data_IF_509652332756
#
_entry.id   IF_509652332756
#
_cell.length_a   1.000
_cell.length_b   1.000
_cell.length_c   1.000
_cell.angle_alpha   90.00
_cell.angle_beta   90.00
_cell.angle_gamma   90.00
#
_symmetry.space_group_name_H-M   'P 1'
#
loop_
_entity.id
_entity.type
_entity.pdbx_description
1 polymer ?
#
# COMPACT_ATOMS: atom_id res chain seq x y z
N UNK A 1 12.85 2.23 6.82
CA UNK A 1 13.60 2.30 5.11
C UNK A 1 13.76 3.59 4.68
N UNK A 2 12.33 4.35 4.16
CA UNK A 2 12.76 5.47 3.53
C UNK A 2 13.15 6.90 4.53
N UNK A 3 13.19 6.44 6.02
CA UNK A 3 13.63 7.75 6.75
C UNK A 3 15.38 7.97 6.73
N UNK A 4 15.73 7.12 6.53
CA UNK A 4 17.18 6.77 6.30
C UNK A 4 17.80 7.27 5.33
N UNK A 5 16.50 7.45 3.74
CA UNK A 5 17.14 7.65 2.58
C UNK A 5 17.91 9.30 2.20
N UNK A 6 19.11 9.39 1.15
CA UNK A 6 19.44 10.54 0.75
C UNK A 6 18.65 10.77 -0.26
N UNK A 7 18.30 12.13 -0.31
CA UNK A 7 17.18 12.47 -1.80
C UNK A 7 17.14 11.60 -3.01
N UNK A 8 18.59 11.57 -3.30
CA UNK A 8 18.73 10.60 -4.62
C UNK A 8 17.91 9.34 -3.98
N UNK A 9 18.41 9.00 -3.13
CA UNK A 9 17.77 7.26 -2.86
C UNK A 9 16.27 7.25 -2.83
N UNK A 10 15.42 8.47 -2.22
CA UNK A 10 14.37 8.46 -2.42
C UNK A 10 13.63 9.01 -4.09
N UNK A 11 14.49 10.05 -4.51
CA UNK A 11 14.11 9.33 -5.83
C UNK A 11 13.45 8.27 -6.63
N UNK A 12 15.03 7.48 -6.47
CA UNK A 12 15.17 6.30 -7.13
C UNK A 12 13.97 5.17 -6.47
N UNK A 13 13.87 5.14 -5.32
CA UNK A 13 12.29 4.53 -4.79
C UNK A 13 11.69 4.89 -5.47
N UNK A 14 11.09 5.94 -5.52
CA UNK A 14 9.43 6.72 -6.16
C UNK A 14 9.56 5.87 -7.80
N UNK A 15 10.96 6.08 -8.64
CA UNK A 15 10.69 5.17 -9.62
C UNK A 15 10.72 3.78 -9.46
N UNK A 16 10.86 3.48 -8.93
CA UNK A 16 11.04 1.90 -8.14
C UNK A 16 9.27 1.19 -7.99
N UNK A 17 8.57 2.57 -7.78
CA UNK A 17 7.32 2.13 -7.55
C UNK A 17 6.04 1.68 -8.53
N UNK A 18 5.56 1.03 -8.50
CA UNK A 18 3.75 0.51 -9.74
C UNK A 18 3.72 2.11 -10.71
N UNK A 19 3.98 1.84 -11.74
CA UNK A 19 3.00 3.23 -12.66
C UNK A 19 2.27 4.29 -12.10
N UNK A 20 1.13 3.02 -11.57
CA UNK A 20 -0.18 3.75 -11.29
C UNK A 20 -0.29 4.27 -10.03
N UNK A 21 0.70 3.97 -9.33
CA UNK A 21 0.93 4.45 -7.83
C UNK A 21 1.73 6.14 -8.16
N UNK A 22 3.03 6.41 -9.11
CA UNK A 22 3.35 6.90 -9.74
C UNK A 22 2.67 8.25 -10.44
N UNK A 23 1.23 7.61 -11.21
CA UNK A 23 0.69 8.54 -11.85
C UNK A 23 -0.20 9.16 -10.90
N UNK A 24 -0.90 8.36 -9.53
CA UNK A 24 -2.15 8.85 -8.97
C UNK A 24 -1.00 10.00 -7.92
N UNK A 25 0.02 10.01 -7.85
CA UNK A 25 1.08 10.85 -6.80
C UNK A 25 2.10 11.22 -7.54
N UNK A 26 2.48 12.72 -7.93
CA UNK A 26 3.88 12.70 -8.81
C UNK A 26 4.95 12.85 -8.11
N UNK A 27 6.03 12.94 -8.37
CA UNK A 27 7.32 12.87 -7.79
C UNK A 27 7.84 13.90 -6.83
N UNK A 28 7.31 14.95 -6.85
CA UNK A 28 7.49 16.57 -6.47
C UNK A 28 6.81 16.41 -4.90
N UNK A 29 5.29 15.85 -5.10
CA UNK A 29 4.65 15.97 -4.02
C UNK A 29 5.33 14.57 -2.96
N UNK A 30 5.67 13.33 -3.92
CA UNK A 30 6.21 12.59 -3.13
C UNK A 30 7.76 12.98 -2.29
N UNK A 31 8.59 13.81 -3.04
CA UNK A 31 9.62 13.86 -2.48
C UNK A 31 9.91 15.24 -1.54
N UNK A 32 8.70 15.92 -1.80
CA UNK A 32 8.48 17.18 -0.71
C UNK A 32 7.99 16.17 0.33
N UNK A 33 7.07 15.67 0.51
CA UNK A 33 6.55 14.90 1.73
C UNK A 33 7.43 14.31 2.30
N UNK A 34 8.02 13.29 2.22
CA UNK A 34 8.84 12.51 2.63
C UNK A 34 10.29 13.27 3.01
N UNK A 35 10.61 14.21 3.02
CA UNK A 35 11.35 15.17 3.08
C UNK A 35 10.78 16.33 4.70
N UNK A 36 9.66 16.71 4.37
CA UNK A 36 8.78 17.24 5.62
C UNK A 36 9.01 16.12 6.78
N UNK A 37 8.17 15.14 6.45
CA UNK A 37 8.18 14.21 7.85
C UNK A 37 9.39 13.88 7.65
N UNK A 38 10.37 13.43 7.20
CA UNK A 38 11.77 12.79 7.56
C UNK A 38 12.27 14.40 8.98
N UNK A 39 12.32 15.58 8.25
CA UNK A 39 12.90 16.61 9.09
C UNK A 39 11.65 17.12 10.43
N UNK A 40 10.84 16.56 10.64
CA UNK A 40 9.44 16.40 11.86
C UNK A 40 9.67 15.46 12.44
N UNK A 41 10.99 14.77 12.45
CA UNK A 41 10.57 13.43 13.23
C UNK A 41 11.77 12.79 13.84
N UNK A 42 12.30 12.39 14.93
CA UNK A 42 13.26 12.15 15.13
C UNK A 42 14.12 10.83 15.85
N UNK A 43 12.81 9.60 15.10
CA UNK A 43 13.20 8.50 14.81
C UNK A 43 12.77 7.81 14.27
N UNK A 44 12.88 6.46 13.46
CA UNK A 44 12.11 5.76 12.60
C UNK A 44 10.45 5.10 12.89
N UNK A 45 10.62 4.93 14.02
CA UNK A 45 9.23 4.75 15.05
C UNK A 45 7.76 6.38 14.44
N UNK A 46 8.46 7.21 14.77
CA UNK A 46 8.12 8.43 14.53
C UNK A 46 7.63 8.73 13.22
N UNK A 47 8.53 8.37 12.46
CA UNK A 47 8.63 8.57 10.86
C UNK A 47 7.76 7.79 10.73
N UNK A 48 7.48 6.30 11.04
CA UNK A 48 6.74 5.80 10.70
C UNK A 48 5.16 5.90 10.40
N UNK A 49 5.23 6.66 11.87
CA UNK A 49 3.54 7.02 12.25
C UNK A 49 2.77 8.13 11.08
N UNK A 50 4.02 8.48 11.22
CA UNK A 50 3.71 10.34 10.68
C UNK A 50 3.46 9.75 9.04
N UNK A 51 4.25 8.71 8.37
CA UNK A 51 3.89 8.70 7.27
C UNK A 51 2.71 8.17 6.75
N UNK A 52 2.32 6.85 7.80
CA UNK A 52 0.79 6.25 7.69
C UNK A 52 -0.10 6.96 7.75
N UNK A 53 -0.15 8.43 8.75
CA UNK A 53 -0.96 9.58 8.90
C UNK A 53 -1.43 10.02 7.71
N UNK A 54 -0.36 10.35 6.52
CA UNK A 54 -0.33 11.19 5.39
C UNK A 54 -0.84 10.12 4.53
N UNK A 55 -0.58 9.23 4.67
CA UNK A 55 -0.40 7.48 3.53
C UNK A 55 -1.89 6.91 4.19
N UNK A 56 -2.85 7.72 4.44
CA UNK A 56 -3.75 6.74 5.31
C UNK A 56 -4.98 6.30 4.40
N UNK A 57 -6.22 5.61 5.06
CA UNK A 57 -7.42 5.14 4.64
C UNK A 57 -8.04 6.32 3.40
N UNK A 58 -8.00 7.07 3.82
CA UNK A 58 -8.90 8.29 3.18
C UNK A 58 -8.02 8.25 1.58
N UNK A 59 -6.84 8.41 1.82
CA UNK A 59 -5.87 8.74 0.54
C UNK A 59 -6.15 7.02 0.17
N UNK A 60 -6.23 5.98 0.53
CA UNK A 60 -6.21 4.48 -0.19
C UNK A 60 -7.80 4.77 -0.98
N UNK A 61 -8.61 5.29 -0.13
CA UNK A 61 -9.94 5.68 -0.85
C UNK A 61 -10.09 6.08 -2.26
N UNK A 62 -9.12 7.27 -2.23
CA UNK A 62 -8.53 8.19 -3.59
C UNK A 62 -8.17 7.30 -4.65
N UNK A 63 -6.98 6.86 -3.87
CA UNK A 63 -6.22 5.75 -4.78
C UNK A 63 -6.85 4.83 -5.59
N UNK A 64 -7.76 4.07 -5.19
CA UNK A 64 -9.09 2.84 -5.30
C UNK A 64 -9.71 3.50 -6.60
N UNK A 65 -10.48 4.92 -6.19
CA UNK A 65 -11.45 5.78 -7.00
C UNK A 65 -10.51 5.99 -8.30
N UNK A 66 -9.37 6.55 -8.15
CA UNK A 66 -8.08 7.17 -8.96
C UNK A 66 -8.13 5.80 -10.18
N UNK A 67 -7.36 5.06 -9.65
CA UNK A 67 -7.26 3.65 -10.61
C UNK A 67 -8.55 2.49 -11.39
N UNK A 68 -9.90 2.87 -10.51
CA UNK A 68 -10.49 2.16 -11.15
C UNK A 68 -11.37 3.33 -12.33
N UNK A 69 -10.91 4.73 -12.67
CA UNK A 69 -11.24 5.37 -13.81
C UNK A 69 -10.09 4.89 -14.96
N UNK A 70 -9.93 3.92 -15.50
CA UNK A 70 -9.72 3.28 -16.37
C UNK A 70 -8.32 2.64 -16.33
N UNK A 71 -7.40 2.86 -15.43
CA UNK A 71 -6.40 1.94 -15.51
C UNK A 71 -6.10 0.51 -14.72
N UNK A 72 -7.27 0.21 -13.91
CA UNK A 72 -7.18 -1.31 -13.36
C UNK A 72 -9.27 -1.57 -13.47
N UNK A 73 -9.35 -2.47 -14.02
CA UNK A 73 -10.80 -3.23 -13.62
C UNK A 73 -11.11 -3.55 -12.23
N UNK A 74 -12.37 -3.22 -11.81
CA UNK A 74 -13.12 -3.57 -10.26
C UNK A 74 -13.13 -5.45 -10.60
N UNK A 75 -12.30 -6.05 -10.02
CA UNK A 75 -12.54 -7.31 -9.79
C UNK A 75 -13.85 -7.99 -8.40
N UNK A 76 -14.34 -8.56 -8.52
CA UNK A 76 -15.27 -9.56 -7.54
C UNK A 76 -14.33 -9.07 -6.48
N UNK A 77 -14.51 -8.91 -5.13
CA UNK A 77 -14.60 -9.35 -3.40
C UNK A 77 -13.80 -10.40 -3.22
N UNK A 78 -14.45 -11.58 -3.66
CA UNK A 78 -13.79 -13.21 -3.84
C UNK A 78 -12.17 -13.64 -4.29
N UNK A 79 -12.59 -12.79 -5.72
CA UNK A 79 -11.44 -12.80 -6.42
C UNK A 79 -10.17 -12.28 -6.03
N UNK A 80 -10.27 -11.08 -5.78
CA UNK A 80 -9.49 -10.48 -4.93
C UNK A 80 -8.82 -11.08 -3.43
N UNK A 81 -9.73 -11.51 -2.77
CA UNK A 81 -9.59 -12.19 -1.20
C UNK A 81 -8.75 -13.26 -1.84
N UNK A 82 -9.36 -14.19 -2.74
CA UNK A 82 -7.90 -15.22 -3.43
C UNK A 82 -6.72 -14.98 -3.58
N UNK A 83 -7.00 -13.86 -4.61
CA UNK A 83 -5.29 -13.20 -4.93
C UNK A 83 -4.74 -12.75 -4.13
N UNK A 84 -5.31 -12.27 -2.79
CA UNK A 84 -4.06 -11.64 -1.47
C UNK A 84 -4.22 -12.66 -0.75
N UNK A 85 -4.21 -14.11 -0.41
CA UNK A 85 -3.95 -15.05 -0.43
C UNK A 85 -3.05 -16.16 -0.43
N UNK A 86 -3.02 -15.84 -2.45
CA UNK A 86 -1.80 -16.96 -2.67
C UNK A 86 -0.31 -15.67 -2.76
N UNK A 87 -0.74 -14.45 -2.45
CA UNK A 87 0.51 -13.57 -2.83
C UNK A 87 1.12 -13.66 -0.96
N UNK A 88 -0.35 -13.51 -0.06
CA UNK A 88 0.61 -14.50 1.56
C UNK A 88 1.69 -15.86 1.22
N UNK A 89 1.44 -16.34 -0.37
CA UNK A 89 1.97 -17.57 0.07
C UNK A 89 0.87 -18.96 0.33
N UNK A 90 -0.32 -19.14 0.19
CA UNK A 90 -1.47 -20.14 0.42
C UNK A 90 -1.94 -19.99 -1.03
N UNK A 91 -1.09 -21.59 -1.24
CA UNK A 91 -2.64 -22.02 -2.99
C UNK A 91 -3.49 -22.34 -2.44
N UNK A 92 -5.12 -21.45 -3.07
CA UNK A 92 -5.94 -21.44 -2.67
C UNK A 92 -6.79 -22.51 -4.14
N UNK A 93 -5.80 -23.73 -4.08
CA UNK A 93 -6.59 -24.33 -5.49
C UNK A 93 -8.10 -25.03 -4.41
N UNK A 94 -9.24 -24.68 -5.07
CA UNK A 94 -10.51 -25.34 -4.86
C UNK A 94 -11.33 -24.55 -3.69
N UNK A 95 -10.77 -23.87 -2.70
CA UNK A 95 -11.34 -23.50 -1.83
C UNK A 95 -12.51 -22.81 -2.11
N UNK A 96 -13.48 -23.10 -1.47
CA UNK A 96 -14.87 -22.39 -1.64
C UNK A 96 -15.04 -20.59 -0.48
N UNK A 97 -15.77 -20.00 -1.10
CA UNK A 97 -16.01 -18.60 -0.39
C UNK A 97 -16.05 -18.66 1.10
N UNK A 98 -16.86 -19.45 1.73
CA UNK A 98 -16.85 -19.80 2.92
C UNK A 98 -15.35 -20.20 3.57
N UNK A 99 -14.65 -20.97 3.22
CA UNK A 99 -13.79 -21.40 3.30
C UNK A 99 -12.24 -20.29 3.75
N UNK A 100 -12.27 -18.91 2.45
CA UNK A 100 -11.60 -17.87 2.41
C UNK A 100 -11.67 -17.01 3.40
N UNK A 101 -13.12 -16.82 4.04
CA UNK A 101 -13.63 -15.86 4.79
C UNK A 101 -13.36 -16.72 6.23
N UNK A 102 -13.59 -17.88 7.05
CA UNK A 102 -13.03 -18.25 7.98
C UNK A 102 -11.32 -18.33 7.89
N UNK A 103 -11.14 -18.45 6.94
CA UNK A 103 -9.32 -18.20 6.65
C UNK A 103 -8.78 -16.43 7.30
N UNK A 104 -9.64 -15.90 6.94
CA UNK A 104 -9.24 -14.38 7.43
C UNK A 104 -9.80 -13.99 8.44
N UNK A 105 -10.52 -14.68 9.18
CA UNK A 105 -11.15 -14.40 11.04
C UNK A 105 -9.59 -15.40 11.73
N UNK A 106 -9.42 -16.42 11.43
CA UNK A 106 -8.11 -16.93 11.92
C UNK A 106 -6.91 -16.07 11.82
N UNK A 107 -6.77 -15.36 10.72
CA UNK A 107 -5.56 -14.79 10.75
C UNK A 107 -6.38 -13.10 11.61
N UNK A 108 -6.90 -12.77 11.17
CA UNK A 108 -7.60 -11.36 12.17
C UNK A 108 -7.54 -11.73 13.85
N UNK A 109 -7.51 -12.93 14.08
CA UNK A 109 -7.58 -13.68 15.80
C UNK A 109 -5.96 -13.71 16.14
N UNK A 110 -5.08 -13.92 15.25
CA UNK A 110 -3.35 -13.96 15.59
C UNK A 110 -3.10 -12.69 15.65
N UNK A 111 -3.48 -11.56 15.33
CA UNK A 111 -2.97 -10.79 15.38
C UNK A 111 -3.63 -9.89 16.87
#
# INVERSE_FOLDING_TARGET
>A
MLFYFKDEDVRSFYNSLPENVRLFMNSEQWTAKISEIRNNTASPNTFRKRFFEWFNMFRIVKYLNFVHNGLLERIPVEEAAAAMLELTGRSMIDDGFSDILLYYRAIEAMD
#
